data_IF_957505796649
#
_entry.id   IF_957505796649
#
_cell.length_a   1.000
_cell.length_b   1.000
_cell.length_c   1.000
_cell.angle_alpha   90.00
_cell.angle_beta   90.00
_cell.angle_gamma   90.00
#
_symmetry.space_group_name_H-M   'P 1'
#
loop_
_entity.id
_entity.type
_entity.pdbx_description
1 polymer ?
#
# COMPACT_ATOMS: atom_id res chain seq x y z
N UNK A 1 -16.38 18.10 -1.25
CA UNK A 1 -16.38 17.70 0.46
C UNK A 1 -16.89 15.93 -0.64
N UNK A 2 -16.61 15.70 -1.58
CA UNK A 2 -16.90 13.88 -1.63
C UNK A 2 -16.35 13.20 -2.42
N UNK A 3 -14.65 13.19 -2.26
CA UNK A 3 -13.61 13.47 -2.49
C UNK A 3 -13.29 12.37 -1.66
N UNK A 4 -13.69 12.34 -0.08
CA UNK A 4 -13.13 11.69 1.06
C UNK A 4 -13.95 9.99 0.94
N UNK A 5 -15.09 9.91 0.75
CA UNK A 5 -15.95 8.92 1.07
C UNK A 5 -15.46 7.74 0.69
N UNK A 6 -14.34 7.14 -0.61
CA UNK A 6 -13.85 5.91 -1.13
C UNK A 6 -12.58 6.00 -0.71
N UNK A 7 -11.68 7.23 -0.41
CA UNK A 7 -10.63 7.33 0.78
C UNK A 7 -10.67 6.55 2.01
N UNK A 8 -11.90 6.45 2.56
CA UNK A 8 -12.59 5.80 3.31
C UNK A 8 -12.94 4.63 3.33
N UNK A 9 -13.53 4.09 2.03
CA UNK A 9 -13.56 2.47 1.90
C UNK A 9 -12.03 1.61 2.09
N UNK A 10 -10.77 2.18 1.51
CA UNK A 10 -9.38 1.78 1.84
C UNK A 10 -9.57 2.18 3.77
N UNK A 11 -10.62 2.79 4.03
CA UNK A 11 -9.94 2.37 5.63
C UNK A 11 -11.15 1.54 6.16
N UNK A 12 -11.65 0.64 5.11
CA UNK A 12 -12.69 -0.38 6.12
C UNK A 12 -12.66 -1.41 5.62
N UNK A 13 -11.51 -1.66 4.78
CA UNK A 13 -10.29 -3.04 4.75
C UNK A 13 -9.47 -2.41 5.83
N UNK A 14 -9.62 -3.27 7.06
CA UNK A 14 -8.82 -3.33 7.87
C UNK A 14 -7.29 -3.35 7.27
N UNK A 15 -6.62 -3.22 6.67
CA UNK A 15 -5.19 -3.87 6.40
C UNK A 15 -5.27 -5.07 7.84
N UNK A 16 -5.78 -5.73 7.01
CA UNK A 16 -6.31 -7.45 8.25
C UNK A 16 -6.04 -7.51 9.09
N UNK A 17 -6.26 -7.28 10.45
CA UNK A 17 -5.51 -7.73 11.45
C UNK A 17 -4.82 -9.00 11.37
N UNK A 18 -4.47 -9.70 10.33
CA UNK A 18 -3.32 -10.76 9.67
C UNK A 18 -2.46 -10.23 9.52
N UNK A 19 -1.93 -8.93 8.98
CA UNK A 19 -1.01 -8.57 8.51
C UNK A 19 -0.22 -8.32 9.34
N UNK A 20 1.58 -9.06 9.16
CA UNK A 20 2.95 -8.58 9.88
C UNK A 20 2.99 -7.11 9.64
N UNK A 21 3.89 -6.40 10.57
CA UNK A 21 3.96 -4.42 9.81
C UNK A 21 4.92 -4.90 8.58
N UNK A 22 4.63 -3.79 7.72
CA UNK A 22 5.41 -3.17 6.35
C UNK A 22 6.20 -2.30 6.51
N UNK A 23 8.09 -2.49 6.56
CA UNK A 23 8.84 -2.01 7.46
C UNK A 23 9.48 -0.98 6.53
N UNK A 24 8.19 -0.05 5.92
CA UNK A 24 8.70 0.57 4.86
C UNK A 24 8.46 1.78 5.60
N UNK A 25 8.15 3.08 4.65
CA UNK A 25 8.13 4.30 5.25
C UNK A 25 7.67 4.91 6.59
N UNK A 26 6.37 4.68 6.22
CA UNK A 26 5.53 4.73 7.68
C UNK A 26 6.32 4.33 8.93
N UNK A 27 6.41 2.83 9.08
CA UNK A 27 7.40 1.90 10.46
C UNK A 27 8.67 3.14 10.78
N UNK A 28 9.22 3.48 9.94
CA UNK A 28 10.48 3.90 10.00
C UNK A 28 9.96 5.36 10.35
N UNK A 29 9.01 6.07 10.05
CA UNK A 29 9.09 7.42 10.57
C UNK A 29 8.20 7.75 11.71
N UNK A 30 8.06 5.95 12.54
CA UNK A 30 7.31 6.52 13.48
C UNK A 30 8.16 5.07 14.87
N UNK A 31 9.30 4.76 14.65
CA UNK A 31 9.82 4.13 15.41
C UNK A 31 11.28 4.86 15.90
N UNK A 32 11.65 4.73 16.92
CA UNK A 32 12.80 5.18 17.05
C UNK A 32 13.90 3.97 17.26
N UNK A 33 13.43 2.56 17.41
CA UNK A 33 14.27 1.62 17.14
C UNK A 33 13.28 0.44 16.35
N UNK A 34 14.49 -0.50 15.25
CA UNK A 34 14.28 -1.86 15.46
C UNK A 34 14.68 -2.90 15.40
N UNK A 35 14.44 -3.57 16.35
CA UNK A 35 15.38 -4.71 16.77
C UNK A 35 14.87 -6.29 16.02
N UNK A 36 15.58 -7.31 15.95
CA UNK A 36 15.12 -8.50 16.03
C UNK A 36 15.39 -9.17 17.48
N UNK A 37 14.54 -9.53 18.12
CA UNK A 37 14.46 -10.56 19.41
C UNK A 37 13.13 -11.66 19.53
N UNK A 38 13.59 -11.99 20.70
CA UNK A 38 12.75 -13.15 21.56
C UNK A 38 11.61 -12.71 22.37
N UNK A 39 10.68 -12.40 22.03
CA UNK A 39 9.61 -11.74 23.17
C UNK A 39 8.86 -13.04 24.28
N UNK A 40 9.24 -12.68 25.52
CA UNK A 40 8.93 -14.36 26.43
C UNK A 40 7.64 -14.65 26.77
N UNK A 41 7.46 -15.46 26.48
CA UNK A 41 5.77 -16.19 27.00
C UNK A 41 5.39 -16.25 27.66
N UNK A 42 6.14 -15.51 29.17
CA UNK A 42 5.79 -14.65 30.37
C UNK A 42 4.99 -12.76 30.05
N UNK A 43 3.72 -12.95 29.69
CA UNK A 43 3.14 -11.70 29.80
C UNK A 43 2.72 -11.15 31.27
N UNK A 44 3.23 -9.96 31.19
CA UNK A 44 2.75 -8.89 33.01
C UNK A 44 1.66 -7.52 31.90
N UNK A 45 0.60 -7.48 32.73
CA UNK A 45 0.00 -6.41 33.05
C UNK A 45 0.20 -4.78 33.47
N UNK A 46 0.04 -3.99 32.65
CA UNK A 46 0.35 -2.82 33.00
C UNK A 46 -1.42 -2.08 32.70
N UNK A 47 -2.00 -1.81 33.45
CA UNK A 47 -3.21 -0.99 33.27
C UNK A 47 -4.15 -1.92 32.26
N UNK A 48 -4.19 -1.16 31.10
CA UNK A 48 -5.18 -1.84 29.78
C UNK A 48 -4.19 -2.23 28.69
N UNK A 49 -2.66 -2.16 29.19
CA UNK A 49 -1.58 -2.89 28.39
C UNK A 49 -1.20 -3.82 28.77
N UNK A 50 -0.77 -5.27 27.74
CA UNK A 50 -0.01 -5.99 27.84
C UNK A 50 1.45 -5.47 27.72
N UNK A 51 2.29 -6.28 28.68
CA UNK A 51 3.96 -5.95 29.10
C UNK A 51 4.41 -7.52 28.74
N UNK A 52 5.59 -7.48 27.65
CA UNK A 52 6.58 -8.51 27.73
C UNK A 52 7.84 -8.15 28.19
N UNK A 53 8.78 -9.11 27.84
CA UNK A 53 10.45 -8.68 27.93
C UNK A 53 10.66 -9.09 26.29
N UNK A 54 11.11 -8.32 26.19
CA UNK A 54 11.87 -9.00 24.75
C UNK A 54 13.60 -9.13 24.82
N UNK A 55 14.03 -10.54 24.51
CA UNK A 55 15.44 -10.64 24.85
C UNK A 55 15.95 -9.92 23.31
N UNK A 56 17.21 -9.40 22.91
CA UNK A 56 17.55 -8.72 22.07
C UNK A 56 18.66 -9.66 21.31
N UNK A 57 18.27 -9.68 20.12
CA UNK A 57 19.30 -10.67 19.41
C UNK A 57 20.50 -9.79 18.21
N UNK A 58 19.92 -8.66 17.95
CA UNK A 58 20.14 -7.80 16.98
C UNK A 58 19.33 -6.65 16.78
N UNK A 59 20.05 -5.46 16.36
CA UNK A 59 19.88 -4.04 16.87
C UNK A 59 19.45 -3.99 14.95
N UNK A 60 18.63 -3.28 14.36
CA UNK A 60 18.82 -3.18 12.45
C UNK A 60 18.70 -2.00 12.51
N UNK A 61 17.50 -0.85 13.54
CA UNK A 61 17.76 0.61 13.40
C UNK A 61 17.79 1.33 14.76
N UNK A 62 18.31 2.36 14.60
CA UNK A 62 18.39 2.85 15.88
C UNK A 62 19.97 2.94 17.21
N UNK A 63 19.44 2.90 17.92
CA UNK A 63 20.46 2.46 19.29
C UNK A 63 19.96 1.47 20.59
N UNK A 64 19.82 0.20 20.77
CA UNK A 64 19.67 -0.06 22.43
C UNK A 64 21.00 -0.74 22.61
N UNK A 65 21.64 -0.58 23.53
CA UNK A 65 22.54 -0.80 24.48
C UNK A 65 22.24 -2.57 25.90
N UNK A 66 20.75 -2.66 25.88
CA UNK A 66 20.19 -3.43 26.51
C UNK A 66 19.75 -4.52 25.97
N UNK A 67 20.21 -5.97 26.65
CA UNK A 67 19.82 -7.13 25.87
C UNK A 67 19.09 -7.52 26.47
N UNK A 68 17.81 -7.29 27.14
CA UNK A 68 16.27 -7.00 27.56
C UNK A 68 15.65 -5.67 27.72
N UNK A 69 14.59 -6.17 26.75
CA UNK A 69 13.74 -4.43 26.66
C UNK A 69 12.52 -4.89 26.96
N UNK A 70 11.57 -4.21 27.44
CA UNK A 70 10.53 -3.99 28.12
C UNK A 70 9.87 -3.47 26.94
N UNK A 71 8.80 -4.34 26.26
CA UNK A 71 7.49 -4.01 24.97
C UNK A 71 6.32 -4.35 25.94
N UNK A 72 5.08 -2.79 25.26
CA UNK A 72 4.23 -2.40 26.07
C UNK A 72 3.09 -2.52 24.27
N UNK A 73 2.05 -3.04 24.22
CA UNK A 73 1.47 -3.34 23.19
C UNK A 73 -0.51 -3.53 23.83
N UNK A 74 -1.21 -2.71 23.40
CA UNK A 74 -2.84 -2.23 23.70
C UNK A 74 -3.81 -3.80 23.09
N UNK A 75 -2.88 -4.48 22.10
CA UNK A 75 -3.78 -5.48 21.46
C UNK A 75 -2.92 -6.74 21.95
N UNK A 76 -3.66 -7.23 23.18
CA UNK A 76 -3.26 -8.97 23.29
C UNK A 76 -2.85 -10.05 22.45
N UNK A 77 -3.44 -9.52 21.60
CA UNK A 77 -3.58 -11.40 20.40
C UNK A 77 -2.79 -10.53 19.23
N UNK A 78 -1.94 -9.46 19.73
CA UNK A 78 -0.56 -9.44 18.70
C UNK A 78 0.66 -10.67 18.62
N UNK A 79 0.60 -11.31 19.70
CA UNK A 79 1.48 -11.98 20.24
C UNK A 79 0.92 -13.35 20.51
N UNK A 80 1.18 -14.55 20.31
CA UNK A 80 0.68 -16.22 20.30
C UNK A 80 1.09 -15.80 22.05
N UNK A 81 0.02 -16.07 22.60
CA UNK A 81 0.14 -16.21 24.51
C UNK A 81 1.01 -17.44 24.32
N UNK A 82 1.79 -17.71 25.91
CA UNK A 82 1.91 -18.89 26.19
C UNK A 82 3.38 -19.09 25.16
N UNK A 83 3.95 -18.48 24.69
CA UNK A 83 4.90 -19.00 23.28
C UNK A 83 5.81 -17.68 23.55
N UNK A 84 7.36 -18.20 23.54
CA UNK A 84 8.07 -17.37 23.11
C UNK A 84 7.95 -17.07 22.01
N UNK A 85 8.06 -15.80 21.38
CA UNK A 85 7.48 -15.51 20.31
C UNK A 85 8.53 -14.57 19.33
N UNK A 86 9.92 -15.01 18.12
CA UNK A 86 10.61 -14.25 18.05
C UNK A 86 10.34 -13.46 16.42
N UNK A 87 10.98 -12.71 16.66
CA UNK A 87 10.47 -11.63 15.37
C UNK A 87 11.25 -10.25 15.42
N UNK A 88 10.65 -9.36 14.55
CA UNK A 88 11.37 -8.22 14.00
C UNK A 88 9.92 -7.24 14.63
N UNK A 89 11.03 -6.27 16.05
CA UNK A 89 9.77 -4.93 16.16
C UNK A 89 10.11 -4.03 15.97
N UNK A 90 9.54 -3.15 15.62
CA UNK A 90 9.62 -1.83 15.33
C UNK A 90 8.95 -1.18 16.62
N UNK A 91 9.72 0.14 17.11
CA UNK A 91 9.54 0.08 18.54
C UNK A 91 9.77 1.53 18.85
N UNK A 92 9.09 2.27 19.45
CA UNK A 92 9.02 3.97 19.91
C UNK A 92 9.31 4.45 21.56
N UNK A 93 10.49 4.85 21.89
CA UNK A 93 10.51 4.59 23.45
C UNK A 93 9.77 5.36 24.04
N UNK A 94 9.77 4.86 25.68
CA UNK A 94 8.57 5.37 25.92
C UNK A 94 9.90 6.76 27.12
N UNK A 95 9.17 8.04 27.54
CA UNK A 95 9.74 8.59 28.62
C UNK A 95 10.03 8.12 29.62
N UNK A 96 8.86 7.31 30.42
CA UNK A 96 8.88 6.50 32.08
C UNK A 96 9.98 5.09 31.59
N UNK A 97 10.38 4.81 30.39
CA UNK A 97 11.57 3.63 30.46
C UNK A 97 10.57 2.14 29.66
N UNK A 98 11.45 1.38 28.79
CA UNK A 98 10.81 0.89 27.64
C UNK A 98 10.00 1.32 26.69
N UNK A 99 8.98 0.26 26.06
CA UNK A 99 8.78 0.87 24.20
C UNK A 99 7.47 0.01 24.13
N UNK A 100 6.97 1.25 22.90
CA UNK A 100 5.23 0.55 22.44
C UNK A 100 6.00 0.31 21.82
N UNK A 101 4.92 -0.83 20.97
CA UNK A 101 4.78 -1.33 19.73
C UNK A 101 4.54 -0.79 18.68
N UNK A 102 4.91 -0.01 17.46
CA UNK A 102 4.66 0.21 16.34
C UNK A 102 4.34 -0.38 15.32
N UNK A 103 2.94 -0.87 14.92
CA UNK A 103 2.15 -1.87 13.81
C UNK A 103 2.23 -3.44 14.53
N UNK A 104 2.25 -4.01 14.13
CA UNK A 104 2.26 -5.26 14.46
C UNK A 104 3.93 -6.50 14.26
N UNK A 105 4.07 -6.95 15.50
CA UNK A 105 6.04 -7.42 14.88
C UNK A 105 5.53 -8.50 13.75
N UNK A 106 6.35 -9.03 13.06
CA UNK A 106 6.75 -9.68 11.73
C UNK A 106 7.66 -10.90 12.51
N UNK A 107 6.68 -11.84 12.22
CA UNK A 107 7.24 -13.31 12.60
C UNK A 107 8.34 -13.65 11.88
N UNK A 108 9.88 -14.65 13.07
CA UNK A 108 10.54 -14.78 11.94
C UNK A 108 10.92 -16.52 12.90
N UNK A 109 10.85 -17.42 11.84
CA UNK A 109 10.89 -18.69 12.16
C UNK A 109 12.51 -18.49 12.84
N UNK A 110 12.91 -19.68 13.88
CA UNK A 110 14.18 -20.28 13.74
C UNK A 110 14.80 -20.95 12.38
N UNK A 111 15.66 -19.93 11.68
CA UNK A 111 16.40 -21.22 10.35
C UNK A 111 15.68 -21.48 8.98
N UNK A 112 15.02 -19.81 8.80
CA UNK A 112 13.97 -20.10 7.29
C UNK A 112 14.41 -19.47 6.62
N UNK A 113 14.48 -19.65 5.42
CA UNK A 113 14.66 -18.74 4.00
C UNK A 113 13.91 -17.26 3.86
N UNK A 114 12.57 -17.70 5.01
CA UNK A 114 11.63 -16.61 5.36
C UNK A 114 12.22 -15.76 5.93
N UNK A 115 13.09 -15.79 7.17
CA UNK A 115 13.55 -15.19 7.81
C UNK A 115 14.76 -14.04 6.70
N UNK A 116 15.20 -14.78 6.27
CA UNK A 116 16.42 -14.49 5.72
C UNK A 116 15.41 -13.15 4.70
N UNK A 117 14.70 -13.47 4.36
CA UNK A 117 13.78 -12.48 3.36
C UNK A 117 13.62 -11.04 4.01
N UNK A 118 12.45 -11.46 5.19
CA UNK A 118 12.20 -10.36 6.11
C UNK A 118 13.08 -9.52 6.82
N UNK A 119 14.58 -9.74 6.82
CA UNK A 119 15.49 -9.31 7.40
C UNK A 119 15.92 -8.62 6.19
N UNK A 120 16.04 -9.30 5.21
CA UNK A 120 16.84 -8.29 4.07
C UNK A 120 15.66 -7.25 3.88
N UNK A 121 14.59 -7.40 3.83
CA UNK A 121 13.62 -6.28 3.01
C UNK A 121 13.33 -5.28 4.27
N UNK A 122 13.74 -5.62 5.47
CA UNK A 122 13.34 -4.39 6.78
C UNK A 122 14.94 -3.57 6.53
N UNK A 123 16.25 -4.08 6.62
CA UNK A 123 17.30 -3.81 5.86
C UNK A 123 17.64 -2.84 4.60
N UNK A 124 16.83 -3.32 3.61
CA UNK A 124 16.64 -2.65 2.84
C UNK A 124 15.95 -1.61 2.41
N UNK A 125 14.88 -1.27 3.22
CA UNK A 125 14.28 -0.17 3.54
C UNK A 125 14.67 0.78 4.64
N UNK A 126 15.39 0.11 5.42
CA UNK A 126 16.39 0.87 6.41
C UNK A 126 17.41 2.00 5.63
N UNK A 127 18.25 1.17 4.90
CA UNK A 127 19.23 1.92 4.08
C UNK A 127 18.83 3.09 3.32
N UNK A 128 17.70 2.22 2.72
CA UNK A 128 16.94 3.60 1.64
C UNK A 128 16.79 4.70 2.25
N UNK A 129 16.08 4.91 3.62
CA UNK A 129 15.61 5.58 4.36
C UNK A 129 16.61 6.60 4.76
N UNK A 130 17.74 6.11 5.36
CA UNK A 130 19.05 6.56 5.84
C UNK A 130 19.72 7.67 4.33
N UNK A 131 18.96 7.17 3.06
CA UNK A 131 19.58 8.22 1.96
C UNK A 131 18.93 9.76 2.11
N UNK A 132 19.71 10.39 1.92
CA UNK A 132 19.60 11.88 1.71
C UNK A 132 18.31 12.48 0.98
N UNK A 133 16.96 13.02 1.08
CA UNK A 133 15.61 13.36 0.38
C UNK A 133 15.93 13.23 -1.47
N UNK A 134 15.40 12.94 -1.61
CA UNK A 134 15.76 13.56 -3.46
C UNK A 134 14.86 12.90 -4.25
N UNK A 135 15.29 13.49 -5.45
CA UNK A 135 14.74 12.30 -6.83
C UNK A 135 15.17 10.95 -7.03
N UNK A 136 16.75 10.77 -6.32
CA UNK A 136 17.56 9.46 -6.91
C UNK A 136 16.96 8.95 -5.72
N UNK A 137 16.68 9.03 -4.33
CA UNK A 137 16.24 8.46 -3.08
C UNK A 137 14.84 7.99 -3.57
N UNK A 138 14.14 8.53 -4.65
CA UNK A 138 12.56 8.73 -4.78
C UNK A 138 13.01 7.17 -6.00
N UNK A 139 13.81 7.26 -7.04
CA UNK A 139 13.85 6.81 -7.85
C UNK A 139 14.42 4.81 -7.42
N UNK A 140 15.01 4.92 -6.30
CA UNK A 140 15.23 3.58 -5.79
C UNK A 140 14.50 3.10 -4.99
N UNK A 141 13.76 4.00 -4.44
CA UNK A 141 12.36 3.45 -3.52
C UNK A 141 11.73 2.68 -4.45
N UNK A 142 11.36 3.28 -5.32
CA UNK A 142 10.52 2.84 -6.77
C UNK A 142 11.23 1.52 -7.22
N UNK A 143 12.45 1.43 -8.03
CA UNK A 143 13.44 0.32 -7.95
C UNK A 143 12.99 -0.97 -6.97
N UNK A 144 13.10 -0.51 -5.49
CA UNK A 144 13.13 -1.42 -4.56
C UNK A 144 11.79 -2.00 -4.87
N UNK A 145 10.73 -1.21 -4.82
CA UNK A 145 9.03 -1.82 -5.09
C UNK A 145 8.92 -2.93 -5.96
N UNK A 146 9.57 -2.89 -7.23
CA UNK A 146 9.40 -2.91 -8.72
C UNK A 146 10.30 -4.57 -8.33
N UNK A 147 11.49 -4.65 -7.82
CA UNK A 147 12.39 -5.81 -7.26
C UNK A 147 11.42 -6.48 -6.23
N UNK A 148 10.88 -6.44 -5.20
CA UNK A 148 10.34 -6.93 -4.29
C UNK A 148 8.87 -7.48 -4.99
N UNK A 149 8.24 -6.98 -5.96
CA UNK A 149 7.08 -7.15 -6.73
C UNK A 149 7.54 -8.75 -7.31
N UNK A 150 8.60 -8.72 -7.87
CA UNK A 150 9.12 -9.77 -8.68
C UNK A 150 9.28 -10.61 -8.01
N UNK A 151 10.00 -10.74 -7.00
CA UNK A 151 10.80 -12.11 -5.87
C UNK A 151 8.94 -12.84 -5.65
N UNK A 152 8.32 -11.99 -5.09
CA UNK A 152 7.38 -12.49 -4.73
C UNK A 152 7.12 -12.39 -3.00
N UNK A 153 6.36 -13.20 -2.19
CA UNK A 153 6.83 -14.01 -0.75
C UNK A 153 6.35 -12.63 -0.08
N UNK A 154 6.78 -12.25 0.91
CA UNK A 154 6.73 -10.89 2.31
C UNK A 154 7.28 -9.89 1.67
N UNK A 155 8.02 -9.82 0.64
CA UNK A 155 8.79 -8.81 -0.51
C UNK A 155 7.50 -8.01 -1.02
N UNK A 156 7.14 -8.97 -1.78
CA UNK A 156 6.12 -8.22 -2.79
C UNK A 156 4.48 -7.88 -2.02
N UNK A 157 4.50 -8.73 -0.28
CA UNK A 157 3.37 -8.13 0.19
C UNK A 157 3.67 -6.86 0.87
N UNK A 158 4.57 -7.01 1.47
CA UNK A 158 5.47 -5.43 1.67
C UNK A 158 4.96 -4.43 1.27
N UNK A 159 5.45 -4.73 -0.19
CA UNK A 159 5.49 -3.77 -1.29
C UNK A 159 4.07 -3.38 -1.55
N UNK A 160 3.21 -3.97 -1.58
CA UNK A 160 2.00 -3.84 -2.04
C UNK A 160 1.31 -2.26 -1.44
N UNK A 161 1.55 -3.30 0.58
CA UNK A 161 1.37 -1.93 1.64
C UNK A 161 1.62 -1.02 1.15
N UNK A 162 3.23 -0.88 0.72
CA UNK A 162 3.59 0.55 0.47
C UNK A 162 3.00 1.30 -0.92
N UNK A 163 2.80 0.63 -1.96
CA UNK A 163 1.78 1.35 -2.92
C UNK A 163 0.90 1.75 -2.86
N UNK A 164 0.20 0.81 -1.59
CA UNK A 164 -1.02 1.42 -0.98
C UNK A 164 -1.33 2.83 -0.55
N UNK A 165 0.14 3.05 0.51
CA UNK A 165 0.59 4.14 1.33
C UNK A 165 0.85 5.55 0.35
N UNK A 166 1.66 4.77 -0.78
CA UNK A 166 2.18 6.17 -1.94
C UNK A 166 0.35 6.67 -2.98
N UNK A 167 -0.56 5.59 -3.10
CA UNK A 167 -1.68 5.97 -3.77
C UNK A 167 -2.48 7.08 -2.86
N UNK A 168 -2.55 6.53 -1.25
CA UNK A 168 -3.22 7.71 -0.41
C UNK A 168 -2.56 9.16 -0.31
N UNK A 169 -1.47 9.36 0.32
CA UNK A 169 -0.73 10.25 0.62
C UNK A 169 0.30 10.94 -0.48
N UNK A 170 0.47 10.17 -1.60
CA UNK A 170 2.02 10.83 -2.42
C UNK A 170 1.41 10.85 -3.86
N UNK A 171 0.00 11.25 -4.38
CA UNK A 171 0.13 10.88 -5.55
C UNK A 171 0.96 11.83 -6.52
N UNK A 172 1.42 12.94 -6.34
CA UNK A 172 2.56 13.72 -7.04
C UNK A 172 3.37 13.36 -7.35
N UNK A 173 4.01 11.92 -6.87
CA UNK A 173 5.76 11.06 -7.44
C UNK A 173 4.96 10.01 -7.93
N UNK A 174 3.62 9.86 -8.94
CA UNK A 174 3.16 8.50 -9.42
C UNK A 174 2.80 9.07 -10.66
N UNK A 175 3.63 8.19 -11.62
CA UNK A 175 3.72 8.53 -13.10
C UNK A 175 3.65 7.84 -13.77
N UNK A 176 2.78 7.92 -15.12
CA UNK A 176 2.40 7.00 -15.61
C UNK A 176 3.36 5.70 -15.91
N UNK A 177 4.66 5.65 -16.49
CA UNK A 177 6.22 5.04 -16.24
C UNK A 177 6.20 4.20 -15.40
N UNK A 178 5.90 4.64 -14.10
CA UNK A 178 6.18 4.14 -12.58
C UNK A 178 4.75 3.06 -12.50
N UNK A 179 3.82 3.42 -12.87
CA UNK A 179 2.61 2.53 -12.85
C UNK A 179 2.55 1.61 -13.70
N UNK A 180 3.19 1.96 -14.86
CA UNK A 180 3.87 0.13 -16.02
C UNK A 180 4.55 -0.79 -15.14
N UNK A 181 5.52 -0.14 -14.95
CA UNK A 181 6.60 -0.79 -13.98
C UNK A 181 5.80 -1.59 -13.25
N UNK A 182 5.28 -1.31 -12.06
CA UNK A 182 4.34 -2.26 -11.33
C UNK A 182 3.10 -2.97 -12.29
N UNK A 183 2.94 -2.94 -12.51
CA UNK A 183 1.40 -3.27 -13.72
C UNK A 183 2.54 -4.63 -14.33
N UNK A 184 3.82 -4.33 -15.00
CA UNK A 184 4.62 -5.52 -16.04
C UNK A 184 5.23 -6.00 -14.92
N UNK A 185 5.78 -6.13 -13.00
CA UNK A 185 6.58 -6.47 -12.46
C UNK A 185 5.09 -7.65 -12.01
N UNK A 186 4.15 -7.17 -11.78
CA UNK A 186 2.89 -7.72 -11.02
C UNK A 186 2.46 -9.31 -11.91
N UNK A 187 2.67 -8.48 -13.09
CA UNK A 187 1.82 -9.97 -14.63
C UNK A 187 3.10 -11.11 -14.03
N UNK A 188 4.38 -10.45 -14.21
CA UNK A 188 5.43 -11.69 -14.75
C UNK A 188 5.77 -12.01 -13.29
N UNK A 189 5.32 -11.51 -11.88
CA UNK A 189 5.60 -12.18 -10.44
C UNK A 189 4.10 -13.13 -10.67
N UNK A 190 3.15 -13.00 -11.55
CA UNK A 190 1.71 -13.49 -11.15
C UNK A 190 1.74 -15.09 -10.51
N UNK A 191 3.16 -16.14 -11.02
CA UNK A 191 2.69 -17.50 -10.54
C UNK A 191 3.72 -17.40 -9.00
N UNK A 192 4.22 -16.85 -8.37
CA UNK A 192 5.03 -16.66 -7.26
C UNK A 192 4.04 -15.60 -5.98
N UNK A 193 3.16 -15.01 -6.83
CA UNK A 193 2.25 -13.69 -5.67
C UNK A 193 1.16 -15.11 -4.91
N UNK A 194 0.95 -14.85 -3.56
CA UNK A 194 0.20 -15.35 -3.23
C UNK A 194 -1.36 -14.92 -3.70
N UNK A 195 -2.19 -15.20 -2.97
CA UNK A 195 -4.03 -15.06 -3.67
C UNK A 195 -4.03 -13.39 -2.47
N UNK A 196 -3.83 -13.49 -1.65
CA UNK A 196 -3.64 -12.42 -0.97
C UNK A 196 -2.78 -11.03 -1.88
N UNK A 197 -1.54 -11.67 -1.53
CA UNK A 197 -0.71 -10.18 -2.27
C UNK A 197 -1.55 -9.93 -3.62
N UNK A 198 -1.73 -10.87 -4.60
CA UNK A 198 -2.48 -10.25 -5.99
C UNK A 198 -3.83 -9.57 -5.57
N UNK A 199 -4.75 -9.73 -4.56
CA UNK A 199 -5.87 -8.26 -4.39
C UNK A 199 -4.73 -7.62 -3.77
N UNK A 200 -4.53 -7.43 -2.82
CA UNK A 200 -3.49 -6.32 -2.61
C UNK A 200 -2.73 -5.38 -3.55
N UNK A 201 -1.70 -5.87 -4.30
CA UNK A 201 -1.38 -5.50 -5.80
C UNK A 201 -2.48 -4.98 -6.23
N UNK A 202 -3.45 -5.76 -6.72
CA UNK A 202 -4.69 -5.33 -7.61
C UNK A 202 -5.63 -3.62 -6.57
N UNK A 203 -5.56 -4.04 -5.51
CA UNK A 203 -6.13 -2.68 -4.31
C UNK A 203 -5.05 -1.38 -4.83
N UNK A 204 -3.99 -1.77 -4.73
CA UNK A 204 -2.98 -0.87 -4.78
C UNK A 204 -3.00 -0.30 -6.05
N UNK A 205 -2.90 -1.24 -7.40
CA UNK A 205 -2.50 -0.31 -8.79
C UNK A 205 -4.15 0.07 -8.54
N UNK A 206 -5.62 -0.21 -8.46
CA UNK A 206 -6.63 0.44 -8.50
C UNK A 206 -6.32 2.25 -7.83
N UNK A 207 -5.65 2.14 -6.64
CA UNK A 207 -5.78 3.34 -5.80
C UNK A 207 -4.23 3.88 -6.69
N UNK A 208 -3.47 3.52 -7.26
CA UNK A 208 -2.18 4.59 -7.99
C UNK A 208 -3.26 5.56 -9.43
N UNK A 209 -4.35 4.61 -9.74
CA UNK A 209 -4.90 5.21 -10.97
C UNK A 209 -6.03 6.05 -10.48
N UNK A 210 -6.95 6.04 -9.65
CA UNK A 210 -7.65 6.67 -8.63
C UNK A 210 -6.98 8.24 -8.10
N UNK A 211 -5.51 7.78 -7.66
CA UNK A 211 -4.89 9.22 -7.13
C UNK A 211 -4.10 9.98 -7.95
N UNK A 212 -3.77 9.64 -9.56
CA UNK A 212 -2.68 10.21 -10.41
C UNK A 212 -2.96 9.59 -12.11
N UNK A 213 -3.14 8.40 -12.05
CA UNK A 213 -2.46 7.84 -13.58
C UNK A 213 -3.77 8.19 -14.45
N UNK A 214 -5.08 8.14 -14.11
CA UNK A 214 -6.40 8.70 -14.85
C UNK A 214 -6.21 10.20 -15.14
N UNK A 215 -6.23 11.26 -13.98
CA UNK A 215 -6.04 11.98 -14.07
C UNK A 215 -5.05 12.80 -15.22
N UNK A 216 -4.05 12.19 -15.06
CA UNK A 216 -2.45 12.25 -16.56
C UNK A 216 -3.06 12.31 -17.94
N UNK A 217 -4.00 10.99 -18.12
CA UNK A 217 -4.86 10.69 -18.88
C UNK A 217 -6.07 11.41 -19.26
N UNK A 218 -6.91 12.18 -18.59
CA UNK A 218 -7.91 13.26 -18.94
C UNK A 218 -6.92 14.94 -19.38
N UNK A 219 -6.26 15.23 -18.38
CA UNK A 219 -5.46 16.09 -18.89
C UNK A 219 -4.65 15.99 -20.61
N UNK A 220 -4.28 15.07 -20.88
CA UNK A 220 -3.74 14.33 -22.50
C UNK A 220 -4.95 14.79 -23.30
N UNK A 221 -6.15 13.91 -22.81
CA UNK A 221 -7.47 14.35 -23.77
C UNK A 221 -7.59 16.58 -23.89
N UNK A 222 -7.35 16.41 -22.57
CA UNK A 222 -8.38 18.07 -22.67
C UNK A 222 -7.19 18.74 -23.48
N UNK A 223 -5.71 18.56 -23.17
CA UNK A 223 -5.04 19.73 -23.05
C UNK A 223 -3.96 19.36 -24.64
N UNK A 224 -4.26 17.86 -25.32
CA UNK A 224 -2.99 17.46 -26.27
C UNK A 224 -3.21 18.27 -27.59
N UNK A 225 -2.01 18.30 -28.42
CA UNK A 225 -1.76 19.20 -29.25
C UNK A 225 -2.66 18.47 -30.32
N UNK A 226 -2.41 17.35 -30.36
CA UNK A 226 -2.80 16.42 -31.73
C UNK A 226 -4.36 15.46 -31.24
N UNK A 227 -5.19 15.72 -32.35
CA UNK A 227 -6.48 14.34 -31.89
C UNK A 227 -5.78 13.54 -31.79
N UNK A 228 -4.69 12.96 -32.69
CA UNK A 228 -3.68 11.51 -32.70
C UNK A 228 -3.72 11.26 -30.96
N UNK A 229 -3.71 12.14 -30.34
CA UNK A 229 -2.79 12.20 -28.69
C UNK A 229 -3.76 12.09 -27.73
N UNK A 230 -4.88 13.00 -28.16
CA UNK A 230 -6.15 12.60 -27.43
C UNK A 230 -6.77 11.73 -27.50
N UNK A 231 -6.85 11.02 -28.74
CA UNK A 231 -7.51 9.88 -29.15
C UNK A 231 -6.81 8.34 -27.97
N UNK A 232 -5.38 8.59 -28.57
CA UNK A 232 -5.18 7.23 -27.77
C UNK A 232 -5.01 7.51 -26.41
N UNK A 233 -5.06 8.97 -25.42
CA UNK A 233 -5.28 8.92 -24.18
C UNK A 233 -6.26 8.41 -23.76
N UNK A 234 -7.95 8.26 -24.98
CA UNK A 234 -8.75 8.39 -24.59
C UNK A 234 -8.96 6.22 -24.80
N UNK A 235 -8.27 6.25 -25.33
CA UNK A 235 -8.32 4.95 -25.23
C UNK A 235 -7.43 3.92 -23.96
N UNK A 236 -6.58 4.76 -23.93
CA UNK A 236 -5.69 3.96 -22.22
C UNK A 236 -6.81 4.19 -21.25
N UNK A 237 -7.48 5.86 -21.20
CA UNK A 237 -8.38 5.46 -19.87
C UNK A 237 -9.47 5.14 -19.96
N UNK A 238 -9.97 3.96 -21.40
CA UNK A 238 -11.08 3.16 -21.62
C UNK A 238 -10.40 1.70 -21.16
N UNK A 239 -8.97 1.68 -21.40
CA UNK A 239 -8.37 0.61 -20.86
C UNK A 239 -8.00 0.18 -19.60
N UNK A 240 -7.69 1.52 -18.75
CA UNK A 240 -7.52 1.91 -17.58
C UNK A 240 -8.67 1.53 -16.85
N UNK A 241 -10.05 2.27 -17.57
CA UNK A 241 -11.42 1.77 -16.56
C UNK A 241 -12.10 0.20 -17.01
N UNK A 242 -11.51 -0.38 -17.90
CA UNK A 242 -11.99 -1.98 -18.25
C UNK A 242 -10.95 -2.84 -16.92
N UNK A 243 -10.16 -2.29 -16.32
CA UNK A 243 -9.16 -3.18 -15.61
C UNK A 243 -9.27 -2.96 -14.10
N UNK A 244 -9.09 -1.27 -14.29
CA UNK A 244 -9.63 -0.43 -12.47
C UNK A 244 -10.58 -0.16 -12.83
N UNK A 245 -12.10 -0.72 -12.93
CA UNK A 245 -12.82 -0.15 -13.04
C UNK A 245 -13.61 1.04 -11.64
N UNK A 246 -13.62 0.38 -10.47
CA UNK A 246 -13.49 0.74 -9.07
C UNK A 246 -12.88 2.17 -8.96
N UNK A 247 -11.64 2.56 -9.89
CA UNK A 247 -10.87 3.92 -9.50
C UNK A 247 -11.50 5.16 -10.12
N UNK A 248 -12.53 4.68 -11.03
CA UNK A 248 -13.01 5.54 -11.52
C UNK A 248 -14.81 6.08 -10.79
N UNK A 249 -14.84 7.34 -10.76
CA UNK A 249 -16.02 8.00 -10.40
C UNK A 249 -17.25 8.42 -10.92
N UNK A 250 -18.09 8.91 -10.47
CA UNK A 250 -18.99 9.64 -10.71
C UNK A 250 -18.78 11.19 -11.56
N UNK A 251 -17.75 11.81 -11.03
CA UNK A 251 -17.17 12.84 -11.36
C UNK A 251 -16.29 12.63 -13.06
N UNK A 252 -15.40 11.56 -12.87
CA UNK A 252 -15.11 11.29 -14.21
C UNK A 252 -15.91 11.03 -15.13
N UNK A 253 -17.38 10.39 -15.13
CA UNK A 253 -17.90 10.20 -16.33
C UNK A 253 -18.59 12.00 -16.61
N UNK A 254 -19.21 12.94 -15.51
CA UNK A 254 -19.35 14.19 -15.97
C UNK A 254 -18.45 14.88 -16.57
N UNK A 255 -16.60 14.22 -16.56
CA UNK A 255 -15.66 15.17 -17.06
C UNK A 255 -15.73 14.72 -18.56
N UNK A 256 -15.67 13.10 -18.49
CA UNK A 256 -15.97 12.86 -19.95
C UNK A 256 -17.38 13.71 -20.47
N UNK A 257 -18.70 13.52 -19.94
CA UNK A 257 -19.69 13.92 -21.18
C UNK A 257 -19.51 15.67 -21.10
N UNK A 258 -18.65 17.03 -20.34
CA UNK A 258 -17.87 18.06 -20.59
C UNK A 258 -17.23 17.92 -21.87
N UNK A 259 -15.99 17.19 -21.93
CA UNK A 259 -14.91 17.22 -22.75
C UNK A 259 -15.71 16.55 -24.21
N UNK A 260 -16.99 15.74 -24.40
CA UNK A 260 -17.80 15.66 -25.34
C UNK A 260 -18.46 17.19 -26.28
N UNK A 261 -19.04 17.80 -25.04
CA UNK A 261 -19.39 18.50 -25.49
C UNK A 261 -18.47 19.76 -26.18
N UNK A 262 -16.98 19.70 -25.55
CA UNK A 262 -16.19 20.78 -26.28
C UNK A 262 -15.79 20.50 -27.11
N UNK A 263 -15.18 18.94 -27.56
CA UNK A 263 -14.57 18.51 -28.69
C UNK A 263 -14.90 18.26 -30.45
N UNK A 264 -14.37 18.75 -30.57
CA UNK A 264 -14.83 18.64 -32.25
C UNK A 264 -15.05 17.07 -33.27
N UNK A 265 -14.03 16.67 -32.70
CA UNK A 265 -13.88 15.28 -33.25
C UNK A 265 -14.91 14.11 -33.13
N UNK A 266 -15.74 13.77 -33.98
CA UNK A 266 -16.46 12.56 -33.42
C UNK A 266 -16.10 11.83 -33.23
N UNK A 267 -14.83 10.83 -32.95
CA UNK A 267 -14.37 9.81 -32.96
C UNK A 267 -14.20 9.65 -31.52
N UNK A 268 -13.30 10.41 -31.46
CA UNK A 268 -13.04 11.02 -29.61
C UNK A 268 -14.19 11.38 -29.13
N UNK A 269 -15.20 12.09 -29.41
CA UNK A 269 -16.57 12.37 -28.84
C UNK A 269 -17.11 10.99 -28.68
N UNK A 270 -17.19 10.02 -29.59
CA UNK A 270 -17.81 8.80 -29.13
C UNK A 270 -17.13 8.11 -28.34
N UNK A 271 -15.72 7.95 -28.30
CA UNK A 271 -14.90 7.28 -27.17
C UNK A 271 -15.33 7.49 -25.56
N UNK A 272 -14.98 9.14 -25.51
CA UNK A 272 -15.46 9.67 -24.47
C UNK A 272 -17.28 9.61 -23.91
N UNK A 273 -17.88 8.69 -24.93
CA UNK A 273 -19.44 8.92 -24.55
C UNK A 273 -19.25 7.64 -24.20
N UNK A 274 -18.74 6.60 -24.48
CA UNK A 274 -18.61 4.99 -24.39
C UNK A 274 -17.88 4.81 -23.05
N UNK A 275 -16.90 5.57 -22.88
CA UNK A 275 -16.36 5.87 -21.25
C UNK A 275 -17.31 6.07 -20.06
N UNK A 276 -18.11 7.41 -19.89
CA UNK A 276 -18.65 8.23 -19.53
C UNK A 276 -19.74 7.07 -19.52
N UNK A 277 -20.50 6.16 -20.15
CA UNK A 277 -21.64 4.73 -19.85
C UNK A 277 -20.86 4.29 -19.17
N UNK A 278 -19.64 3.38 -19.68
CA UNK A 278 -18.65 2.45 -18.50
C UNK A 278 -18.93 2.60 -17.43
N UNK A 279 -17.99 3.77 -16.74
CA UNK A 279 -18.37 4.52 -15.61
C UNK A 279 -19.31 4.44 -14.93
N UNK A 280 -20.53 5.32 -15.47
CA UNK A 280 -21.92 5.05 -14.64
C UNK A 280 -22.65 3.54 -14.36
N UNK A 281 -22.20 2.51 -15.29
CA UNK A 281 -22.71 1.27 -15.12
C UNK A 281 -22.05 0.74 -13.86
N UNK A 282 -20.43 1.11 -13.91
CA UNK A 282 -19.63 0.29 -12.80
C UNK A 282 -19.92 1.18 -11.59
N UNK A 283 -20.41 2.20 -11.15
CA UNK A 283 -21.07 3.32 -10.35
C UNK A 283 -22.06 2.42 -9.60
N UNK A 284 -23.49 2.35 -10.72
CA UNK A 284 -24.87 1.82 -10.54
C UNK A 284 -24.50 0.22 -10.14
N UNK A 285 -23.35 -0.60 -10.06
CA UNK A 285 -23.50 -1.59 -9.43
C UNK A 285 -23.08 -1.63 -8.49
N UNK A 286 -21.95 -0.29 -7.82
CA UNK A 286 -21.66 -0.26 -6.85
C UNK A 286 -22.27 0.22 -5.71
N UNK A 287 -23.37 0.78 -6.50
CA UNK A 287 -24.80 1.47 -5.45
C UNK A 287 -25.10 0.54 -4.99
N UNK A 288 -25.73 -0.51 -5.89
CA UNK A 288 -26.47 -1.88 -5.29
C UNK A 288 -26.28 -2.56 -4.56
N UNK A 289 -24.71 -2.89 -4.94
CA UNK A 289 -23.68 -3.84 -3.49
C UNK A 289 -23.72 -3.23 -2.18
N UNK A 290 -23.60 -1.93 -2.57
CA UNK A 290 -23.78 -0.80 -1.08
C UNK A 290 -25.02 -1.10 -0.24
N UNK A 291 -26.03 -0.73 -1.14
CA UNK A 291 -27.63 -1.19 -0.61
C UNK A 291 -27.98 -2.26 -0.28
N UNK A 292 -27.20 -3.56 -0.97
CA UNK A 292 -27.65 -4.76 -0.15
C UNK A 292 -26.89 -5.27 0.77
N UNK A 293 -25.65 -4.63 1.03
CA UNK A 293 -25.09 -4.38 2.01
C UNK A 293 -25.91 -4.26 3.59
N UNK A 294 -26.02 -2.77 3.70
CA UNK A 294 -26.76 -2.13 4.23
C UNK A 294 -28.32 -2.74 4.54
N UNK A 295 -29.16 -3.55 3.59
CA UNK A 295 -29.88 -4.05 4.14
C UNK A 295 -30.33 -5.45 4.96
N UNK A 296 -28.68 -5.99 4.80
CA UNK A 296 -28.47 -6.79 5.48
C UNK A 296 -27.94 -7.06 6.82
N UNK A 297 -28.08 -5.67 7.38
CA UNK A 297 -27.49 -5.51 8.72
C UNK A 297 -28.76 -4.95 9.20
#
# INVERSE_FOLDING_TARGET
>A
MLRCLLIFSLLAAPLAAEYESNFGRVILANCDVILQGVASATRGKVGTSSKVQVTVETVLHGKEEKQEVVVFFADPDVLTTDEAVRGLFALKRLSDGGYNLVGKPVLTAESDPEEADKLRVAREFIALEDEPAGDERTADFWNLLIDDIELGGYAAQNAAIELLFIARDRGAIITEVRFDEVRKAREAAAKRLTKQTKADLDLACQGLVEASVKDLKFRCVRRGESNKEKRTAADDLTDLQKDYARAFTEEDAKLCDALVNAEKDDVLSEKLKKLARAIRSENKIRQAEEREKNAGK
#
